data_IF_089046673393
#
_entry.id   IF_089046673393
#
_cell.length_a   1.000
_cell.length_b   1.000
_cell.length_c   1.000
_cell.angle_alpha   90.00
_cell.angle_beta   90.00
_cell.angle_gamma   90.00
#
_symmetry.space_group_name_H-M   'P 1'
#
loop_
_entity.id
_entity.type
_entity.pdbx_description
1 polymer ?
#
# COMPACT_ATOMS: atom_id res chain seq x y z
N UNK A 1 5.06 88.44 -63.87
CA UNK A 1 5.18 87.08 -63.19
C UNK A 1 5.96 86.72 -62.37
N UNK A 2 5.28 86.06 -61.23
CA UNK A 2 5.25 85.73 -60.09
C UNK A 2 5.17 86.50 -58.93
N UNK A 3 4.12 86.22 -58.40
CA UNK A 3 3.29 85.87 -57.06
C UNK A 3 4.12 85.96 -55.96
N UNK A 4 3.11 87.02 -55.08
CA UNK A 4 3.33 87.47 -53.31
C UNK A 4 3.83 86.37 -52.49
N UNK A 5 4.43 86.62 -51.58
CA UNK A 5 4.21 85.80 -50.03
C UNK A 5 4.05 87.12 -49.08
N UNK A 6 3.01 87.22 -48.62
CA UNK A 6 2.71 88.34 -47.80
C UNK A 6 3.05 88.41 -46.47
N UNK A 7 3.15 88.75 -45.33
CA UNK A 7 4.22 89.48 -44.01
C UNK A 7 3.58 88.72 -42.89
N UNK A 8 4.35 88.73 -41.55
CA UNK A 8 4.12 88.79 -40.43
C UNK A 8 5.05 88.24 -39.86
N UNK A 9 6.09 89.29 -39.42
CA UNK A 9 7.09 89.03 -38.17
C UNK A 9 6.54 89.48 -36.92
N UNK A 10 6.62 88.62 -35.62
CA UNK A 10 5.92 88.30 -34.68
C UNK A 10 7.18 89.38 -34.13
N UNK A 11 6.52 90.21 -33.16
CA UNK A 11 7.43 90.81 -32.14
C UNK A 11 8.40 90.32 -30.97
N UNK A 12 9.79 90.53 -30.65
CA UNK A 12 10.77 90.06 -29.66
C UNK A 12 9.81 89.36 -28.09
N UNK A 13 9.60 88.69 -27.93
CA UNK A 13 9.72 88.66 -26.04
C UNK A 13 8.52 87.17 -26.24
N UNK A 14 9.14 86.34 -25.28
CA UNK A 14 8.59 85.05 -24.64
C UNK A 14 7.94 83.45 -25.62
N UNK A 15 8.69 82.65 -25.30
CA UNK A 15 8.79 81.31 -25.45
C UNK A 15 7.07 80.66 -25.43
N UNK A 16 6.79 80.18 -26.77
CA UNK A 16 5.68 79.51 -26.25
C UNK A 16 5.07 78.42 -27.63
N UNK A 17 6.40 77.64 -28.26
CA UNK A 17 5.78 76.91 -29.08
C UNK A 17 5.31 75.68 -28.28
N UNK A 18 3.95 74.69 -28.93
CA UNK A 18 3.32 74.23 -28.32
C UNK A 18 1.68 74.23 -27.38
N UNK A 19 1.04 74.76 -28.06
CA UNK A 19 -0.62 74.51 -28.06
C UNK A 19 -1.21 74.67 -28.86
N UNK A 20 -1.59 73.54 -29.96
CA UNK A 20 -2.71 73.34 -30.56
C UNK A 20 -2.05 71.98 -31.56
N UNK A 21 -2.18 70.77 -30.27
CA UNK A 21 -2.74 69.46 -30.99
C UNK A 21 -3.40 68.81 -29.63
N UNK A 22 -4.72 69.85 -29.30
CA UNK A 22 -5.77 69.64 -28.33
C UNK A 22 -6.66 68.80 -29.11
N UNK A 23 -5.80 67.15 -29.94
CA UNK A 23 -7.16 66.24 -30.18
C UNK A 23 -7.21 65.70 -29.50
N UNK A 24 -8.81 65.45 -28.53
CA UNK A 24 -9.14 65.34 -27.22
C UNK A 24 -8.69 63.61 -27.76
N UNK A 25 -7.85 62.75 -27.87
CA UNK A 25 -7.94 61.55 -27.20
C UNK A 25 -9.26 61.37 -26.39
N UNK A 26 -10.12 61.34 -26.32
CA UNK A 26 -11.08 60.61 -25.12
C UNK A 26 -10.52 59.57 -24.89
N UNK A 27 -9.27 59.01 -24.00
CA UNK A 27 -9.02 58.34 -23.03
C UNK A 27 -10.38 57.51 -22.75
N UNK A 28 -10.99 56.41 -23.07
CA UNK A 28 -11.91 55.47 -23.18
C UNK A 28 -12.08 55.82 -21.42
N UNK A 29 -13.24 56.38 -20.91
CA UNK A 29 -12.92 56.72 -19.24
C UNK A 29 -12.20 55.49 -18.73
N UNK A 30 -11.14 55.59 -17.65
CA UNK A 30 -10.79 54.14 -17.45
C UNK A 30 -11.34 53.14 -16.87
N UNK A 31 -12.11 53.73 -15.89
CA UNK A 31 -13.66 53.04 -15.14
C UNK A 31 -14.31 52.00 -16.51
N UNK A 32 -14.08 52.34 -17.88
CA UNK A 32 -14.76 51.29 -18.81
C UNK A 32 -13.50 49.86 -18.90
N UNK A 33 -12.61 49.78 -18.95
CA UNK A 33 -11.55 48.66 -19.15
C UNK A 33 -11.39 48.11 -18.26
N UNK A 34 -11.55 48.47 -16.77
CA UNK A 34 -11.45 47.58 -15.90
C UNK A 34 -12.09 48.26 -14.35
N UNK A 35 -13.55 48.04 -14.88
CA UNK A 35 -14.49 48.27 -13.80
C UNK A 35 -14.33 47.58 -12.29
N UNK A 36 -14.48 48.22 -10.78
CA UNK A 36 -14.35 48.10 -9.86
C UNK A 36 -14.86 46.12 -9.72
N UNK A 37 -14.26 45.45 -8.90
CA UNK A 37 -14.19 43.98 -9.18
C UNK A 37 -13.65 43.41 -10.75
N UNK A 38 -13.00 44.11 -11.22
CA UNK A 38 -12.25 43.34 -12.37
C UNK A 38 -11.01 42.66 -11.91
N UNK A 39 -10.66 41.43 -12.41
CA UNK A 39 -9.00 41.21 -12.04
C UNK A 39 -8.14 40.66 -12.91
N UNK A 40 -6.97 41.43 -13.09
CA UNK A 40 -5.95 41.46 -14.24
C UNK A 40 -4.97 40.53 -13.16
N UNK A 41 -4.42 39.72 -14.18
CA UNK A 41 -3.12 39.06 -14.39
C UNK A 41 -2.26 39.62 -15.09
N UNK A 42 -0.98 39.48 -14.26
CA UNK A 42 0.50 39.93 -14.77
C UNK A 42 1.65 38.89 -14.37
N UNK A 43 2.63 38.63 -14.91
CA UNK A 43 3.79 38.41 -14.55
C UNK A 43 4.57 39.24 -13.73
N UNK A 44 4.25 40.84 -13.75
CA UNK A 44 4.38 41.34 -12.92
C UNK A 44 4.30 41.40 -11.38
N UNK A 45 5.26 41.71 -10.87
CA UNK A 45 4.82 42.13 -9.46
C UNK A 45 3.99 43.55 -8.68
N UNK A 46 4.52 44.76 -10.08
CA UNK A 46 4.34 45.98 -9.79
C UNK A 46 2.38 46.02 -9.73
N UNK A 47 1.94 46.94 -8.70
CA UNK A 47 0.46 46.77 -8.45
C UNK A 47 0.17 47.81 -9.83
N UNK A 48 -1.41 47.34 -10.39
CA UNK A 48 -2.43 48.29 -11.24
C UNK A 48 -2.31 49.37 -11.43
N UNK A 49 -2.64 50.10 -10.08
CA UNK A 49 -2.71 51.60 -9.80
C UNK A 49 -1.41 52.14 -10.40
N UNK A 50 -0.21 51.39 -10.32
CA UNK A 50 0.75 51.83 -10.52
C UNK A 50 1.11 51.66 -12.40
N UNK A 51 0.95 51.02 -12.65
CA UNK A 51 1.31 50.24 -13.94
C UNK A 51 0.16 50.49 -14.96
N UNK A 52 -1.24 51.04 -14.98
CA UNK A 52 -1.69 51.47 -15.68
C UNK A 52 -2.24 52.90 -15.36
N UNK A 53 -1.99 53.05 -13.88
CA UNK A 53 -2.20 54.76 -13.92
C UNK A 53 -3.45 55.39 -13.40
N UNK A 54 -4.00 54.25 -12.68
CA UNK A 54 -5.77 54.62 -11.83
C UNK A 54 -6.05 53.25 -11.01
N UNK A 55 -7.28 53.03 -10.27
CA UNK A 55 -7.29 52.30 -9.93
C UNK A 55 -6.83 52.07 -8.17
N UNK A 56 -7.86 51.22 -7.53
CA UNK A 56 -7.26 51.20 -6.16
C UNK A 56 -6.94 49.65 -6.47
N UNK A 57 -5.62 48.45 -6.52
CA UNK A 57 -5.95 47.15 -6.44
C UNK A 57 -5.31 46.65 -5.23
N UNK A 58 -5.92 45.10 -4.88
CA UNK A 58 -5.50 44.21 -4.18
C UNK A 58 -4.84 42.82 -4.45
N UNK A 59 -4.11 42.46 -3.89
CA UNK A 59 -3.92 41.49 -4.49
C UNK A 59 -5.03 39.88 -4.57
N UNK A 60 -5.13 39.01 -5.18
CA UNK A 60 -6.38 38.05 -5.31
C UNK A 60 -5.68 36.65 -5.46
N UNK A 61 -6.53 35.89 -5.38
CA UNK A 61 -6.15 34.42 -5.36
C UNK A 61 -5.05 33.48 -5.13
N UNK A 62 -4.09 34.72 -4.05
CA UNK A 62 -3.04 34.07 -3.78
C UNK A 62 -2.97 32.56 -3.51
N UNK A 63 -1.96 31.65 -4.14
CA UNK A 63 -1.93 30.67 -4.01
C UNK A 63 -3.09 29.43 -4.52
N UNK A 64 -3.92 29.79 -5.15
CA UNK A 64 -5.60 29.56 -5.81
C UNK A 64 -5.62 29.77 -7.41
N UNK A 65 -6.29 28.67 -7.83
CA UNK A 65 -6.62 28.91 -9.46
C UNK A 65 -7.83 29.36 -9.32
N UNK A 66 -8.36 30.41 -10.23
CA UNK A 66 -9.49 30.48 -10.71
C UNK A 66 -10.34 29.60 -11.16
N UNK A 67 -12.21 29.74 -10.66
CA UNK A 67 -13.28 28.95 -11.29
C UNK A 67 -13.86 30.04 -11.39
N UNK A 68 -14.54 29.56 -12.54
CA UNK A 68 -16.32 30.42 -12.83
C UNK A 68 -16.81 29.94 -11.76
N UNK A 69 -18.20 31.15 -11.40
CA UNK A 69 -19.09 30.82 -10.32
C UNK A 69 -20.31 29.98 -11.10
N UNK A 70 -20.40 28.71 -10.27
CA UNK A 70 -22.08 27.99 -11.20
C UNK A 70 -22.53 27.84 -9.75
N UNK A 71 -24.12 28.58 -9.86
CA UNK A 71 -24.87 28.50 -9.23
C UNK A 71 -25.27 27.22 -8.93
N UNK A 72 -25.36 26.74 -9.82
CA UNK A 72 -25.88 24.79 -9.62
C UNK A 72 -25.04 24.31 -8.86
N UNK A 73 -23.93 24.50 -8.41
CA UNK A 73 -23.14 23.61 -8.06
C UNK A 73 -22.57 24.54 -6.61
N UNK A 74 -22.80 23.79 -5.14
CA UNK A 74 -22.45 24.36 -3.91
C UNK A 74 -21.09 24.45 -3.72
N UNK A 75 -20.13 23.94 -4.27
CA UNK A 75 -18.63 23.67 -4.34
C UNK A 75 -17.99 25.56 -4.98
N UNK A 76 -18.76 26.14 -5.92
CA UNK A 76 -18.67 26.90 -6.71
C UNK A 76 -19.51 28.10 -6.46
N UNK A 77 -20.80 28.30 -5.87
CA UNK A 77 -22.07 29.17 -5.78
C UNK A 77 -21.95 30.46 -5.24
N UNK A 78 -20.22 30.33 -4.46
CA UNK A 78 -20.02 31.84 -4.00
C UNK A 78 -19.16 32.69 -4.58
N UNK A 79 -19.33 33.92 -4.50
CA UNK A 79 -17.55 34.73 -5.02
C UNK A 79 -16.88 35.18 -4.06
N UNK A 80 -15.78 34.68 -4.85
CA UNK A 80 -14.38 34.31 -3.46
C UNK A 80 -14.83 33.24 -2.62
N UNK A 81 -15.69 32.51 -2.89
CA UNK A 81 -15.21 30.83 -2.06
C UNK A 81 -13.96 30.48 -1.92
N UNK A 82 -13.75 29.81 -1.41
CA UNK A 82 -12.53 28.76 -1.10
C UNK A 82 -12.32 27.48 -1.18
N UNK A 83 -11.91 26.32 -1.90
CA UNK A 83 -12.48 25.18 -1.75
C UNK A 83 -10.56 24.17 -2.16
N UNK A 84 -10.67 23.25 -2.12
CA UNK A 84 -9.38 22.62 -2.83
C UNK A 84 -8.42 22.19 -1.91
N UNK A 85 -7.52 21.19 -2.58
CA UNK A 85 -6.21 20.91 -1.49
C UNK A 85 -4.96 20.50 -2.69
N UNK A 86 -3.92 20.85 -1.90
CA UNK A 86 -2.57 20.21 -2.70
C UNK A 86 -2.24 18.89 -2.62
N UNK A 87 -3.26 18.07 -1.93
CA UNK A 87 -2.69 16.29 -1.53
C UNK A 87 -3.86 16.13 -1.36
N UNK A 88 -4.23 14.70 -1.57
CA UNK A 88 -5.33 13.76 -1.33
C UNK A 88 -4.82 12.79 -0.30
N UNK A 89 -5.31 12.26 0.52
CA UNK A 89 -5.20 10.91 1.37
C UNK A 89 -6.28 10.37 0.97
N UNK A 90 -5.93 9.03 0.57
CA UNK A 90 -7.01 8.28 0.28
C UNK A 90 -7.19 7.41 2.26
N UNK A 91 -8.74 7.80 2.45
CA UNK A 91 -8.88 7.14 3.46
C UNK A 91 -8.83 5.52 3.13
N UNK A 92 -8.89 4.87 4.01
CA UNK A 92 -8.95 3.55 4.23
C UNK A 92 -10.56 2.87 3.45
N UNK A 93 -11.50 3.48 3.44
CA UNK A 93 -12.62 3.61 2.26
C UNK A 93 -12.46 3.40 0.97
N UNK A 94 -11.37 4.31 0.40
CA UNK A 94 -10.94 4.11 -1.11
C UNK A 94 -10.47 2.98 -1.40
N UNK A 95 -9.77 2.17 -0.80
CA UNK A 95 -9.19 1.53 -1.16
C UNK A 95 -10.04 -0.31 -1.78
N UNK A 96 -9.82 -1.17 -2.81
CA UNK A 96 -10.59 -2.03 -2.72
C UNK A 96 -10.20 -3.29 -1.89
N UNK A 97 -10.71 -3.66 -1.86
CA UNK A 97 -10.94 -5.25 -0.90
C UNK A 97 -10.09 -6.06 -1.54
N UNK A 98 -9.47 -6.66 -0.73
CA UNK A 98 -8.32 -7.43 -1.46
C UNK A 98 -7.81 -8.64 -0.05
N UNK A 99 -7.43 -9.74 -0.30
CA UNK A 99 -7.17 -10.84 0.59
C UNK A 99 -5.48 -10.81 0.75
N UNK A 100 -4.95 -11.06 2.08
CA UNK A 100 -3.65 -11.66 1.76
C UNK A 100 -3.50 -13.52 1.87
N UNK A 101 -2.89 -14.09 1.01
CA UNK A 101 -2.59 -15.54 1.29
C UNK A 101 -1.22 -15.63 2.03
N UNK A 102 -1.14 -16.42 2.83
CA UNK A 102 -0.35 -16.68 3.57
C UNK A 102 0.00 -18.38 3.47
N UNK A 103 1.38 -18.86 3.23
CA UNK A 103 1.75 -20.24 2.72
C UNK A 103 2.53 -20.73 3.97
N UNK A 104 1.85 -21.14 4.91
CA UNK A 104 2.60 -22.00 5.95
C UNK A 104 3.06 -23.26 5.57
N UNK A 105 4.65 -23.61 5.61
CA UNK A 105 4.80 -24.93 5.90
C UNK A 105 4.73 -25.38 7.09
N UNK A 106 4.22 -26.31 7.37
CA UNK A 106 4.46 -27.11 8.96
C UNK A 106 5.51 -27.96 8.86
N UNK A 107 6.50 -27.60 9.53
CA UNK A 107 7.34 -28.45 10.23
C UNK A 107 6.79 -29.55 11.15
N UNK A 108 6.57 -30.82 10.94
CA UNK A 108 6.34 -31.88 11.70
C UNK A 108 7.79 -31.96 12.63
N UNK A 109 7.53 -31.63 13.88
CA UNK A 109 8.95 -32.16 14.34
C UNK A 109 8.97 -33.38 14.43
N UNK A 110 10.68 -33.87 15.22
CA UNK A 110 10.72 -35.42 14.93
C UNK A 110 9.96 -35.94 15.94
N UNK A 111 9.19 -37.36 15.53
CA UNK A 111 8.51 -38.06 16.63
C UNK A 111 9.62 -38.59 17.31
N UNK A 112 8.73 -38.97 18.83
CA UNK A 112 9.75 -39.42 19.99
C UNK A 112 9.82 -41.15 19.58
N UNK A 113 11.02 -40.89 19.99
CA UNK A 113 11.46 -42.47 19.62
C UNK A 113 10.14 -43.44 21.10
N UNK A 114 9.73 -44.66 19.81
CA UNK A 114 9.18 -45.90 21.00
C UNK A 114 9.30 -46.98 20.37
N UNK A 115 8.97 -47.90 21.58
CA UNK A 115 9.86 -49.70 21.24
C UNK A 115 8.55 -50.42 21.21
N UNK A 116 8.83 -51.42 20.23
CA UNK A 116 7.69 -52.28 20.44
C UNK A 116 7.62 -53.19 21.37
N UNK A 117 6.79 -54.08 21.72
CA UNK A 117 6.78 -54.94 22.73
C UNK A 117 6.14 -56.60 22.21
N UNK A 118 7.22 -57.42 22.19
CA UNK A 118 6.96 -58.54 21.04
C UNK A 118 6.49 -59.72 22.27
N UNK A 119 5.20 -60.07 22.22
CA UNK A 119 4.96 -60.99 23.05
C UNK A 119 5.47 -62.31 22.47
N UNK A 120 6.47 -62.94 23.33
CA UNK A 120 6.73 -64.75 22.62
C UNK A 120 5.84 -65.56 23.36
N UNK A 121 4.84 -65.38 22.65
CA UNK A 121 4.01 -66.45 22.98
C UNK A 121 4.08 -67.83 22.64
N UNK A 122 4.22 -68.70 23.66
CA UNK A 122 4.56 -70.02 23.64
C UNK A 122 4.65 -70.80 22.55
N UNK A 123 6.45 -70.95 22.20
CA UNK A 123 7.11 -71.97 21.24
C UNK A 123 6.60 -73.14 21.75
N UNK A 124 5.16 -73.49 21.04
CA UNK A 124 5.09 -75.34 20.73
C UNK A 124 6.01 -75.87 20.35
N UNK A 125 7.35 -76.02 20.87
CA UNK A 125 8.16 -77.15 20.08
C UNK A 125 7.48 -78.31 20.29
N UNK A 126 7.35 -78.80 18.89
CA UNK A 126 7.26 -80.40 18.94
C UNK A 126 7.79 -81.23 20.24
N UNK A 127 6.75 -82.07 20.97
CA UNK A 127 7.23 -82.70 21.86
C UNK A 127 8.78 -83.49 21.34
N UNK A 128 9.91 -83.35 22.37
CA UNK A 128 10.96 -83.76 22.22
C UNK A 128 10.96 -85.51 21.86
N UNK A 129 11.39 -85.99 20.80
CA UNK A 129 10.74 -87.32 20.96
C UNK A 129 12.45 -87.89 21.33
N UNK A 130 12.30 -88.48 23.05
CA UNK A 130 13.80 -89.31 22.95
C UNK A 130 13.66 -90.25 22.88
N UNK A 131 14.83 -91.01 22.04
CA UNK A 131 14.75 -92.59 21.69
C UNK A 131 15.20 -93.08 22.30
N UNK A 132 15.34 -93.33 23.86
CA UNK A 132 16.12 -94.68 24.73
C UNK A 132 16.70 -96.14 24.41
N UNK A 133 17.67 -96.36 23.87
CA UNK A 133 17.96 -97.83 23.40
C UNK A 133 18.34 -98.52 25.13
N UNK A 134 17.56 -99.65 25.95
CA UNK A 134 17.70 -100.53 26.71
C UNK A 134 18.36 -101.51 26.30
N UNK A 135 19.80 -101.68 26.85
CA UNK A 135 20.13 -103.14 26.68
C UNK A 135 20.29 -103.89 27.36
N UNK A 136 19.24 -104.97 27.27
CA UNK A 136 19.99 -106.66 28.75
C UNK A 136 19.16 -105.71 29.82
N UNK A 137 17.55 -105.66 29.89
CA UNK A 137 16.42 -105.74 31.39
C UNK A 137 16.19 -107.13 31.61
N UNK A 138 17.13 -107.87 33.36
CA UNK A 138 16.69 -108.82 33.63
C UNK A 138 14.99 -108.81 33.93
N UNK A 139 14.25 -109.78 33.87
CA UNK A 139 13.12 -109.90 33.99
C UNK A 139 12.39 -109.54 35.15
N UNK A 140 11.68 -108.48 35.79
CA UNK A 140 11.44 -108.33 36.69
C UNK A 140 12.06 -106.78 37.25
N UNK A 141 12.50 -106.27 36.46
CA UNK A 141 13.09 -104.82 36.81
C UNK A 141 12.27 -103.70 35.99
N UNK A 142 12.22 -102.47 37.14
CA UNK A 142 11.28 -101.31 36.58
C UNK A 142 12.45 -100.40 35.95
N UNK A 143 12.27 -100.22 34.81
CA UNK A 143 12.97 -98.88 33.99
C UNK A 143 12.53 -97.33 34.66
N UNK A 144 12.92 -96.93 35.38
CA UNK A 144 12.50 -95.32 36.02
C UNK A 144 12.94 -94.67 35.33
N UNK A 145 12.36 -93.87 34.08
CA UNK A 145 13.07 -92.23 33.48
C UNK A 145 13.01 -91.10 34.34
N UNK A 146 13.97 -91.07 35.02
CA UNK A 146 14.17 -89.75 35.46
C UNK A 146 13.42 -88.76 34.49
N UNK A 147 12.27 -87.49 34.88
CA UNK A 147 11.90 -86.57 34.24
C UNK A 147 13.63 -85.35 34.04
N UNK A 148 14.01 -86.04 32.86
CA UNK A 148 15.34 -84.72 32.38
C UNK A 148 14.25 -83.92 32.18
N UNK A 149 15.02 -82.48 32.91
CA UNK A 149 14.75 -80.90 32.97
C UNK A 149 15.67 -80.57 31.75
N UNK A 150 14.57 -80.16 30.57
CA UNK A 150 15.34 -79.48 28.94
C UNK A 150 14.85 -78.27 29.10
N UNK A 151 15.92 -77.63 29.02
CA UNK A 151 15.68 -76.26 28.27
C UNK A 151 15.16 -75.73 26.70
N UNK A 152 14.86 -75.23 26.20
CA UNK A 152 14.38 -74.78 25.18
C UNK A 152 15.13 -72.84 24.95
N UNK A 153 16.14 -72.97 24.09
CA UNK A 153 16.49 -71.93 23.81
C UNK A 153 16.01 -71.46 22.53
N UNK A 154 15.55 -70.28 22.74
CA UNK A 154 14.98 -69.28 21.79
C UNK A 154 15.63 -68.29 21.19
N UNK A 155 16.11 -69.06 19.65
CA UNK A 155 16.87 -67.47 19.05
C UNK A 155 15.82 -66.25 18.42
N UNK A 156 16.12 -65.38 19.06
CA UNK A 156 15.18 -64.28 18.81
C UNK A 156 15.28 -63.50 17.47
N UNK A 157 16.35 -64.45 16.63
CA UNK A 157 16.09 -63.92 15.22
C UNK A 157 14.90 -64.98 14.52
N UNK A 158 14.16 -66.12 15.23
CA UNK A 158 13.31 -67.12 14.35
C UNK A 158 12.15 -66.50 15.07
N UNK A 159 12.20 -65.22 15.71
CA UNK A 159 10.98 -64.51 15.92
C UNK A 159 10.40 -63.63 15.02
N UNK A 160 9.80 -64.34 14.03
CA UNK A 160 8.92 -63.27 12.99
C UNK A 160 7.24 -62.70 13.95
N UNK A 161 7.03 -61.22 13.98
CA UNK A 161 5.69 -61.10 14.06
C UNK A 161 5.25 -61.50 13.54
N UNK A 162 3.71 -62.19 13.78
CA UNK A 162 2.97 -63.06 13.06
C UNK A 162 1.31 -61.91 12.59
N UNK A 163 1.49 -61.20 12.75
CA UNK A 163 0.46 -60.12 12.59
C UNK A 163 1.01 -58.56 12.93
N UNK A 164 0.32 -57.72 12.09
CA UNK A 164 -0.12 -56.32 11.93
C UNK A 164 2.10 -55.47 11.66
N UNK A 165 2.07 -55.09 10.22
CA UNK A 165 2.93 -53.85 10.19
C UNK A 165 1.75 -52.37 10.96
N UNK A 166 2.60 -52.28 12.26
CA UNK A 166 1.65 -50.97 12.74
C UNK A 166 1.90 -49.87 11.52
N UNK A 167 0.96 -49.50 10.78
CA UNK A 167 0.83 -48.58 9.60
C UNK A 167 0.55 -47.75 11.04
N UNK A 168 1.79 -46.66 10.89
CA UNK A 168 1.42 -45.58 11.36
C UNK A 168 0.86 -44.21 10.67
N UNK A 169 -0.70 -43.69 11.12
CA UNK A 169 -0.96 -43.01 10.33
C UNK A 169 -1.02 -41.45 10.93
N UNK A 170 -0.18 -40.29 10.46
CA UNK A 170 -0.16 -39.45 11.07
C UNK A 170 -1.43 -38.42 10.75
N UNK A 171 -2.31 -38.22 11.49
CA UNK A 171 -3.29 -37.62 11.35
C UNK A 171 -3.48 -35.99 11.36
N UNK A 172 -2.26 -35.42 10.69
CA UNK A 172 -1.72 -33.78 10.42
C UNK A 172 -3.66 -33.31 10.54
N UNK A 173 -4.37 -33.29 11.39
CA UNK A 173 -5.64 -31.84 11.36
C UNK A 173 -4.87 -31.03 11.77
N UNK A 174 -5.30 -30.12 10.65
CA UNK A 174 -5.25 -28.61 10.08
C UNK A 174 -5.55 -27.89 11.24
N UNK A 175 -5.31 -27.94 12.28
CA UNK A 175 -5.79 -26.89 13.60
C UNK A 175 -4.82 -26.09 14.15
N UNK A 176 -5.04 -24.59 14.05
CA UNK A 176 -4.08 -23.99 14.52
C UNK A 176 -3.18 -23.94 13.78
N UNK A 177 -2.90 -22.90 13.00
CA UNK A 177 -1.55 -22.53 12.65
C UNK A 177 -0.47 -21.75 13.49
N UNK A 178 0.32 -22.31 14.64
CA UNK A 178 0.96 -21.76 15.90
C UNK A 178 2.27 -21.74 15.51
N UNK A 179 2.22 -20.75 14.47
CA UNK A 179 3.85 -20.53 14.46
C UNK A 179 4.65 -20.00 15.16
N UNK A 180 5.87 -21.23 15.51
CA UNK A 180 6.62 -20.34 17.18
C UNK A 180 6.88 -19.26 16.53
N UNK A 181 6.48 -18.23 15.62
CA UNK A 181 7.53 -16.74 15.37
C UNK A 181 6.12 -15.79 15.48
N UNK A 182 6.28 -14.71 15.92
CA UNK A 182 5.45 -13.52 16.18
C UNK A 182 4.88 -13.59 15.05
N UNK A 183 3.31 -13.03 15.33
CA UNK A 183 2.05 -12.80 14.14
C UNK A 183 2.93 -11.21 13.43
N UNK A 184 2.96 -12.13 12.36
CA UNK A 184 3.49 -11.03 11.03
C UNK A 184 2.35 -10.04 10.92
N UNK A 185 2.74 -8.49 11.84
CA UNK A 185 1.90 -7.55 11.34
C UNK A 185 1.81 -7.35 10.26
N UNK A 186 0.60 -6.85 9.25
CA UNK A 186 0.63 -6.97 7.87
C UNK A 186 0.00 -4.84 8.18
N UNK A 187 0.83 -4.13 7.65
CA UNK A 187 0.49 -2.64 8.08
C UNK A 187 0.33 -2.53 6.95
N UNK A 188 -0.70 -1.14 6.01
CA UNK A 188 -0.87 -0.65 5.22
C UNK A 188 -0.73 0.83 5.96
N UNK A 189 0.64 1.40 5.16
CA UNK A 189 0.99 2.92 5.16
C UNK A 189 0.59 3.30 4.08
N UNK A 190 -0.54 4.62 3.90
CA UNK A 190 -0.98 5.31 2.57
C UNK A 190 -0.24 7.19 3.19
N UNK A 191 0.61 6.86 2.06
CA UNK A 191 0.99 8.53 1.91
C UNK A 191 0.36 9.42 0.79
N UNK A 192 -0.32 10.68 1.18
CA UNK A 192 -0.46 11.90 0.79
C UNK A 192 -0.51 11.72 -0.54
N UNK A 193 -0.70 11.67 -1.68
CA UNK A 193 -0.42 12.19 -3.30
C UNK A 193 -0.96 13.33 -3.57
N UNK A 194 0.53 14.42 -4.00
CA UNK A 194 0.37 15.26 -4.61
C UNK A 194 -0.58 15.36 -5.87
N UNK A 195 -1.68 16.40 -5.70
CA UNK A 195 -2.62 16.41 -6.84
C UNK A 195 -2.14 17.61 -7.85
N UNK A 196 -1.16 18.56 -7.50
CA UNK A 196 -0.81 19.60 -8.41
C UNK A 196 -0.72 19.32 -9.70
N UNK A 197 -0.65 19.59 -10.59
CA UNK A 197 -0.47 19.34 -12.16
C UNK A 197 0.40 20.58 -12.76
N UNK A 198 1.15 20.63 -13.44
CA UNK A 198 2.47 21.65 -13.50
C UNK A 198 1.42 22.87 -13.81
N UNK A 199 2.27 24.37 -13.40
CA UNK A 199 2.23 25.10 -13.38
C UNK A 199 2.81 26.39 -12.97
N UNK A 200 2.10 27.81 -13.76
CA UNK A 200 2.87 28.82 -14.18
C UNK A 200 2.35 29.95 -12.68
N UNK A 201 3.12 30.42 -11.72
CA UNK A 201 2.78 31.66 -11.11
C UNK A 201 2.53 32.92 -12.04
N UNK A 202 1.30 33.42 -11.72
CA UNK A 202 1.65 35.04 -12.16
C UNK A 202 0.69 35.86 -11.06
N UNK A 203 1.09 36.67 -10.92
CA UNK A 203 0.19 37.62 -10.09
C UNK A 203 -0.93 38.17 -10.52
N UNK A 204 -2.29 38.16 -9.79
CA UNK A 204 -3.93 38.38 -9.76
C UNK A 204 -3.70 39.51 -8.87
N UNK A 205 -5.01 40.50 -9.33
CA UNK A 205 -4.84 41.97 -8.88
C UNK A 205 -6.39 41.80 -9.03
N UNK A 206 -7.15 42.24 -7.85
CA UNK A 206 -8.67 42.81 -7.85
C UNK A 206 -9.07 44.19 -7.72
N UNK A 207 -9.83 45.04 -8.32
CA UNK A 207 -9.92 46.18 -8.63
C UNK A 207 -10.80 46.26 -7.34
N UNK A 208 -10.82 47.33 -6.40
CA UNK A 208 -11.50 47.68 -5.21
C UNK A 208 -12.38 49.10 -4.91
N UNK A 209 -11.33 50.45 -6.16
CA UNK A 209 -11.96 51.37 -6.10
C UNK A 209 -11.44 51.85 -7.52
#
# INVERSE_FOLDING_TARGET
>A
MAYEFGWGLAKPGSLALINTITDTLTILPADLVFPVGSIYTSTSSTNPGTSLGYGTWVAFGTGRTIVGLDAGDTDFDTVEETGGSKTVSAVVGDHSAHTHSVTSNVAVGDHASHTHSVDVGNTTSGAPSATETVDNVGSGSTVSVASATHTHDVDPASVTSGNESATLDHSVTNNAVTSGNESATLTHSITATSVVQPYIVVYMWKRTA
#
